data_IF_739728007209
#
_entry.id   IF_739728007209
#
_cell.length_a   1.000
_cell.length_b   1.000
_cell.length_c   1.000
_cell.angle_alpha   90.00
_cell.angle_beta   90.00
_cell.angle_gamma   90.00
#
_symmetry.space_group_name_H-M   'P 1'
#
loop_
_entity.id
_entity.type
_entity.pdbx_description
1 polymer ?
#
# COMPACT_ATOMS: atom_id res chain seq x y z
N UNK A 1 -24.27 3.74 -15.44
CA UNK A 1 -22.72 4.23 -16.11
C UNK A 1 -23.16 5.46 -17.39
N UNK A 2 -23.78 6.37 -16.35
CA UNK A 2 -24.00 7.91 -16.88
C UNK A 2 -23.67 8.38 -16.21
N UNK A 3 -23.11 9.72 -16.53
CA UNK A 3 -22.38 11.31 -15.77
C UNK A 3 -23.54 11.85 -15.17
N UNK A 4 -24.56 11.46 -13.55
CA UNK A 4 -25.19 12.02 -12.55
C UNK A 4 -25.52 13.26 -12.40
N UNK A 5 -24.07 14.13 -12.72
CA UNK A 5 -23.48 15.45 -12.52
C UNK A 5 -24.56 16.33 -13.13
N UNK A 6 -25.32 17.54 -12.53
CA UNK A 6 -25.90 18.54 -13.05
C UNK A 6 -25.23 19.65 -14.61
N UNK A 7 -25.70 18.92 -15.29
CA UNK A 7 -25.32 19.50 -16.75
C UNK A 7 -24.22 18.30 -17.26
N UNK A 8 -24.19 17.51 -16.91
CA UNK A 8 -23.42 16.54 -17.86
C UNK A 8 -23.81 16.42 -19.06
N UNK A 9 -23.17 15.95 -20.22
CA UNK A 9 -23.99 15.37 -21.49
C UNK A 9 -24.10 14.06 -21.62
N UNK A 10 -26.00 14.14 -22.39
CA UNK A 10 -26.41 12.62 -22.06
C UNK A 10 -25.29 11.77 -22.63
N UNK A 11 -24.91 11.85 -23.13
CA UNK A 11 -23.54 11.07 -23.84
C UNK A 11 -22.11 10.51 -22.76
N UNK A 12 -22.24 11.03 -21.92
CA UNK A 12 -20.97 11.21 -20.79
C UNK A 12 -21.49 9.54 -20.12
N UNK A 13 -20.30 8.70 -20.30
CA UNK A 13 -20.47 7.14 -19.89
C UNK A 13 -19.22 7.50 -19.05
N UNK A 14 -19.89 7.70 -17.24
CA UNK A 14 -18.81 7.60 -16.21
C UNK A 14 -18.95 6.06 -15.16
N UNK A 15 -18.25 5.39 -15.36
CA UNK A 15 -18.34 4.13 -14.50
C UNK A 15 -18.67 4.87 -12.94
N UNK A 16 -19.76 4.68 -12.61
CA UNK A 16 -20.37 5.37 -11.09
C UNK A 16 -19.20 5.12 -9.57
N UNK A 17 -19.09 3.80 -9.89
CA UNK A 17 -18.26 3.44 -8.81
C UNK A 17 -16.95 4.11 -8.59
N UNK A 18 -16.61 4.69 -9.36
CA UNK A 18 -14.56 5.65 -9.76
C UNK A 18 -15.17 7.10 -9.80
N UNK A 19 -16.48 7.31 -9.65
CA UNK A 19 -16.72 8.80 -9.35
C UNK A 19 -15.82 9.21 -7.83
N UNK A 20 -15.73 8.72 -6.70
CA UNK A 20 -14.68 9.17 -6.18
C UNK A 20 -13.50 8.89 -6.31
N UNK A 21 -12.91 8.25 -7.06
CA UNK A 21 -11.44 8.00 -7.27
C UNK A 21 -10.72 9.34 -8.27
N UNK A 22 -12.11 9.92 -8.98
CA UNK A 22 -11.73 11.17 -9.69
C UNK A 22 -10.97 11.91 -9.33
N UNK A 23 -10.04 12.59 -9.24
CA UNK A 23 -9.41 13.80 -8.47
C UNK A 23 -9.31 13.83 -6.96
N UNK A 24 -9.33 12.19 -6.89
CA UNK A 24 -9.29 11.86 -5.19
C UNK A 24 -8.13 12.13 -4.49
N UNK A 25 -8.25 12.87 -3.35
CA UNK A 25 -6.83 12.74 -2.21
C UNK A 25 -7.01 11.61 -1.66
N UNK A 26 -5.71 11.21 -1.30
CA UNK A 26 -5.09 10.40 -0.67
C UNK A 26 -4.47 10.97 0.51
N UNK A 27 -5.43 10.73 1.72
CA UNK A 27 -4.78 11.45 3.19
C UNK A 27 -3.87 10.02 3.43
N UNK A 28 -3.63 8.77 3.83
CA UNK A 28 -2.99 8.16 4.30
C UNK A 28 -3.63 6.63 3.96
N UNK A 29 -2.69 5.75 3.19
CA UNK A 29 -2.49 4.62 3.37
C UNK A 29 -1.78 3.71 3.41
N UNK A 30 -1.18 2.76 4.18
CA UNK A 30 -1.20 1.59 4.90
C UNK A 30 -1.24 0.73 4.78
N UNK A 31 -0.32 -0.33 4.48
CA UNK A 31 -1.14 -2.18 4.66
C UNK A 31 0.25 -2.95 5.03
N UNK A 32 -0.36 -4.16 5.51
CA UNK A 32 0.14 -5.12 6.16
C UNK A 32 0.32 -6.69 5.90
N UNK A 33 1.00 -7.23 5.29
CA UNK A 33 0.57 -8.67 5.22
C UNK A 33 0.54 -9.41 6.55
N UNK A 34 -0.76 -10.24 6.91
CA UNK A 34 -0.37 -10.76 8.40
C UNK A 34 -0.27 -12.54 7.78
N UNK A 35 0.53 -12.49 8.88
CA UNK A 35 0.88 -14.38 8.55
C UNK A 35 -0.11 -15.04 8.86
N UNK A 36 -0.32 -16.59 8.44
CA UNK A 36 -0.91 -17.29 8.92
C UNK A 36 -0.93 -18.18 10.01
N UNK A 37 0.40 -17.81 10.55
CA UNK A 37 0.95 -18.56 12.15
C UNK A 37 -0.26 -17.61 12.83
N UNK A 38 -0.43 -16.42 12.89
CA UNK A 38 -1.50 -15.58 13.31
C UNK A 38 -2.74 -16.49 14.05
N UNK A 39 -3.41 -17.62 12.70
CA UNK A 39 -3.77 -18.33 13.14
C UNK A 39 -4.28 -19.32 13.97
N UNK A 40 -3.08 -19.57 14.75
CA UNK A 40 -2.69 -20.95 15.52
C UNK A 40 -3.31 -20.22 16.91
N UNK A 41 -3.60 -21.69 17.72
CA UNK A 41 -4.84 -21.31 19.02
C UNK A 41 -3.77 -20.71 19.82
N UNK A 42 -2.49 -20.43 19.78
CA UNK A 42 -1.64 -20.10 20.89
C UNK A 42 -1.60 -18.47 20.81
N UNK A 43 -2.04 -18.30 18.91
CA UNK A 43 -1.77 -17.03 18.20
C UNK A 43 -3.00 -15.78 18.40
N UNK A 44 -4.21 -16.48 18.32
CA UNK A 44 -5.54 -16.60 17.91
C UNK A 44 -6.45 -15.06 18.79
N UNK A 45 -5.73 -15.28 20.32
CA UNK A 45 -5.77 -13.93 21.66
C UNK A 45 -5.08 -13.14 21.05
N UNK A 46 -4.12 -13.11 20.84
CA UNK A 46 -3.28 -11.38 20.43
C UNK A 46 -3.30 -11.29 19.04
N UNK A 47 -4.28 -11.85 18.32
CA UNK A 47 -4.67 -11.21 17.05
C UNK A 47 -5.65 -10.52 17.02
N UNK A 48 -6.85 -11.28 17.94
CA UNK A 48 -8.26 -10.18 17.85
C UNK A 48 -7.78 -9.38 18.86
N UNK A 49 -7.31 -9.21 19.97
CA UNK A 49 -6.61 -8.36 20.60
C UNK A 49 -6.21 -6.82 20.03
N UNK A 50 -5.55 -7.15 18.86
CA UNK A 50 -4.88 -6.53 18.20
C UNK A 50 -5.47 -6.09 17.16
N UNK A 51 -6.23 -6.50 16.57
CA UNK A 51 -7.54 -6.11 15.93
C UNK A 51 -8.34 -5.35 16.40
N UNK A 52 -8.98 -5.72 17.42
CA UNK A 52 -9.79 -4.38 18.18
C UNK A 52 -8.97 -3.49 18.87
N UNK A 53 -7.67 -3.91 19.24
CA UNK A 53 -7.25 -1.99 19.61
C UNK A 53 -7.08 -1.22 17.83
N UNK A 54 -6.54 -1.64 17.25
CA UNK A 54 -6.47 -1.08 15.98
C UNK A 54 -7.33 -0.59 15.59
N UNK A 55 -8.85 -1.41 15.34
CA UNK A 55 -9.81 -0.67 15.04
C UNK A 55 -10.69 0.49 16.07
N UNK A 56 -9.42 0.82 17.27
CA UNK A 56 -10.57 1.81 18.33
C UNK A 56 -9.85 2.82 17.88
N UNK A 57 -8.88 3.02 16.83
CA UNK A 57 -8.01 4.30 16.38
C UNK A 57 -8.54 4.68 15.09
N UNK A 58 -8.57 3.60 13.91
CA UNK A 58 -9.49 4.04 12.74
C UNK A 58 -9.68 2.54 12.43
N UNK A 59 -10.58 2.55 10.91
CA UNK A 59 -10.73 1.76 10.23
C UNK A 59 -10.19 0.69 9.67
N UNK A 60 -9.66 -0.84 9.98
CA UNK A 60 -9.19 -1.55 9.36
C UNK A 60 -10.10 -2.55 8.64
N UNK A 61 -9.03 -3.38 7.28
CA UNK A 61 -10.12 -3.62 6.08
C UNK A 61 -9.34 -5.05 6.43
N UNK A 62 -9.84 -6.34 6.39
CA UNK A 62 -8.38 -7.84 6.01
C UNK A 62 -9.00 -8.15 4.62
N UNK A 63 -8.04 -8.51 3.86
CA UNK A 63 -8.25 -8.84 2.64
C UNK A 63 -8.14 -10.72 2.22
N UNK A 64 -8.49 -11.07 2.83
CA UNK A 64 -8.80 -12.73 2.37
C UNK A 64 -8.19 -13.47 1.15
N UNK A 65 -8.34 -12.64 -0.17
CA UNK A 65 -8.17 -12.78 -1.10
C UNK A 65 -6.57 -12.51 -1.64
N UNK A 66 -5.99 -11.88 -0.71
CA UNK A 66 -4.30 -11.05 -1.75
C UNK A 66 -3.19 -11.73 -1.14
N UNK A 67 -3.37 -12.96 0.11
CA UNK A 67 -2.35 -14.05 0.65
C UNK A 67 -2.75 -15.16 -0.06
N UNK A 68 -1.40 -15.94 -0.04
CA UNK A 68 -1.29 -17.05 -0.31
C UNK A 68 -1.73 -18.16 0.74
N UNK A 69 -1.84 -17.64 1.41
CA UNK A 69 -1.57 -19.10 2.83
C UNK A 69 -2.83 -20.00 2.19
N UNK A 70 -2.93 -21.18 2.42
CA UNK A 70 -3.61 -22.48 2.16
C UNK A 70 -3.17 -22.51 0.83
N UNK A 71 -2.96 -21.90 -0.24
CA UNK A 71 -3.27 -22.68 -1.29
C UNK A 71 -1.87 -23.51 -1.24
N UNK A 72 -2.18 -24.75 -2.70
CA UNK A 72 -1.59 -25.62 -3.07
C UNK A 72 -0.18 -25.25 -2.90
N UNK A 73 1.02 -26.45 -2.10
CA UNK A 73 2.34 -25.83 -2.13
C UNK A 73 2.72 -25.55 -3.71
N UNK A 74 2.27 -26.45 -4.82
CA UNK A 74 3.08 -25.85 -5.65
C UNK A 74 2.79 -24.81 -6.26
N UNK A 75 1.35 -24.15 -6.17
CA UNK A 75 1.37 -22.72 -6.43
C UNK A 75 2.02 -21.75 -5.64
N UNK A 76 2.50 -22.07 -4.41
CA UNK A 76 3.50 -21.63 -3.32
C UNK A 76 4.87 -21.41 -4.24
N UNK A 77 4.82 -22.52 -4.42
CA UNK A 77 6.47 -22.32 -5.32
C UNK A 77 6.91 -21.84 -6.49
N UNK A 78 5.56 -21.61 -7.55
CA UNK A 78 5.67 -21.05 -8.21
C UNK A 78 4.90 -19.60 -8.32
N UNK A 79 4.67 -18.92 -7.27
CA UNK A 79 4.72 -17.85 -6.64
C UNK A 79 6.00 -17.44 -6.17
N UNK A 80 6.89 -18.39 -5.55
CA UNK A 80 8.44 -18.06 -5.10
C UNK A 80 9.40 -17.80 -6.20
N UNK A 81 9.29 -17.91 -7.46
CA UNK A 81 9.92 -17.71 -8.37
C UNK A 81 9.52 -16.54 -9.11
N UNK A 82 8.59 -15.63 -8.71
CA UNK A 82 8.32 -14.22 -8.93
C UNK A 82 8.72 -13.27 -8.34
N UNK A 83 8.03 -12.04 -8.34
CA UNK A 83 8.99 -10.55 -8.06
C UNK A 83 7.97 -10.78 -6.53
N UNK A 84 7.06 -11.44 -6.33
CA UNK A 84 6.56 -10.83 -5.13
C UNK A 84 6.70 -11.36 -3.82
N UNK A 85 6.65 -10.30 -2.94
CA UNK A 85 7.20 -10.13 -1.59
C UNK A 85 7.08 -12.00 -0.71
N UNK A 86 8.20 -12.44 -0.52
CA UNK A 86 7.83 -13.44 0.10
C UNK A 86 6.68 -13.63 1.67
N UNK A 87 6.15 -12.34 2.26
CA UNK A 87 5.38 -12.46 3.04
C UNK A 87 3.92 -12.74 2.77
N UNK A 88 3.94 -12.37 1.58
CA UNK A 88 2.75 -12.73 0.86
C UNK A 88 2.47 -14.60 1.04
N UNK A 89 3.13 -14.79 0.80
CA UNK A 89 3.11 -16.77 0.36
C UNK A 89 2.40 -17.20 1.80
N UNK A 90 2.84 -16.86 2.66
CA UNK A 90 2.47 -17.36 4.17
C UNK A 90 1.16 -16.50 4.91
N UNK A 91 0.90 -15.06 3.80
CA UNK A 91 -0.26 -14.02 4.44
C UNK A 91 -1.58 -14.70 4.31
N UNK A 92 -2.39 -14.83 5.23
CA UNK A 92 -4.26 -15.25 5.05
C UNK A 92 -4.64 -13.88 4.89
N UNK A 93 -4.39 -12.81 5.34
CA UNK A 93 -4.75 -11.50 4.88
C UNK A 93 -3.55 -9.97 4.07
N UNK A 94 -4.14 -9.43 3.88
CA UNK A 94 -4.00 -8.24 3.51
C UNK A 94 -4.92 -7.22 4.72
N UNK A 95 -4.43 -7.05 5.97
CA UNK A 95 -4.98 -5.57 6.34
C UNK A 95 -4.60 -4.14 5.70
N UNK A 96 -5.60 -3.54 5.30
CA UNK A 96 -5.00 -2.08 5.17
C UNK A 96 -6.28 -1.24 5.98
N UNK A 97 -5.69 -0.44 6.41
CA UNK A 97 -6.10 1.21 6.90
C UNK A 97 -5.92 2.58 5.90
N UNK A 98 -6.80 2.72 5.60
CA UNK A 98 -6.64 3.91 4.98
C UNK A 98 -7.90 4.99 4.84
N UNK A 99 -7.46 6.27 3.99
CA UNK A 99 -8.46 7.22 4.34
C UNK A 99 -8.21 8.03 3.13
N UNK A 100 -9.42 8.75 2.68
CA UNK A 100 -9.85 9.66 1.58
C UNK A 100 -9.87 10.77 1.98
N UNK A 101 -10.17 11.65 1.14
CA UNK A 101 -10.89 13.22 1.01
C UNK A 101 -11.89 13.28 -0.50
N UNK A 102 -12.58 13.79 -0.57
CA UNK A 102 -13.15 14.49 -1.86
C UNK A 102 -12.32 15.13 -2.55
N UNK A 103 -12.35 14.96 -3.67
CA UNK A 103 -11.93 15.74 -4.77
C UNK A 103 -11.64 17.15 -4.71
N UNK A 104 -10.33 17.08 -5.03
CA UNK A 104 -9.45 18.17 -4.37
C UNK A 104 -8.32 18.71 -5.38
N UNK A 105 -8.16 19.87 -5.72
CA UNK A 105 -7.18 20.50 -6.65
C UNK A 105 -6.30 21.39 -6.45
N UNK A 106 -4.95 21.29 -5.45
CA UNK A 106 -4.09 22.73 -5.06
C UNK A 106 -4.02 23.53 -6.20
N UNK A 107 -4.52 25.11 -5.66
CA UNK A 107 -4.52 26.28 -6.66
C UNK A 107 -5.66 26.84 -6.79
N UNK A 108 -6.81 25.62 -7.22
CA UNK A 108 -8.47 25.91 -7.32
C UNK A 108 -8.97 26.51 -5.89
N UNK A 109 -9.68 27.73 -6.44
CA UNK A 109 -10.24 28.42 -5.24
C UNK A 109 -11.74 27.61 -5.13
N UNK A 110 -11.61 26.91 -3.32
CA UNK A 110 -12.96 26.17 -2.91
C UNK A 110 -13.18 25.01 -3.31
N UNK A 111 -12.07 24.31 -3.82
CA UNK A 111 -11.52 23.03 -3.71
C UNK A 111 -10.29 22.65 -3.39
N UNK A 112 -9.38 23.34 -2.72
CA UNK A 112 -7.96 22.71 -2.11
C UNK A 112 -7.86 22.11 -0.96
N UNK A 113 -6.74 21.22 -1.50
CA UNK A 113 -6.69 19.96 -0.08
C UNK A 113 -7.43 20.36 1.47
N UNK A 114 -8.10 19.29 2.47
CA UNK A 114 -8.17 19.87 3.46
C UNK A 114 -7.54 18.90 4.21
N UNK A 115 -6.21 19.68 4.19
CA UNK A 115 -4.73 19.92 5.39
C UNK A 115 -5.46 18.90 6.64
N UNK A 116 -5.86 19.92 7.14
CA UNK A 116 -6.57 19.52 8.83
C UNK A 116 -7.42 18.18 8.99
N UNK A 117 -7.74 17.64 7.58
CA UNK A 117 -8.74 16.67 7.85
C UNK A 117 -7.62 15.41 7.62
N UNK A 118 -7.16 16.00 6.81
CA UNK A 118 -5.56 15.06 6.17
C UNK A 118 -4.98 14.49 7.03
N UNK A 119 -3.73 15.26 8.23
CA UNK A 119 -3.31 15.06 9.05
C UNK A 119 -3.94 14.35 10.50
N UNK A 120 -5.06 14.34 10.62
CA UNK A 120 -6.04 13.57 11.56
C UNK A 120 -6.22 12.31 11.08
N UNK A 121 -6.55 12.16 10.01
CA UNK A 121 -6.77 10.38 9.55
C UNK A 121 -5.36 10.08 9.38
N UNK A 122 -4.12 10.81 9.02
CA UNK A 122 -3.00 10.08 9.05
C UNK A 122 -2.84 9.79 9.76
N UNK A 123 -2.31 10.40 11.40
CA UNK A 123 -2.68 10.22 12.92
C UNK A 123 -3.55 8.97 13.17
N UNK A 124 -4.28 9.11 13.00
CA UNK A 124 -5.35 8.05 13.38
C UNK A 124 -5.06 6.72 12.25
N UNK A 125 -4.70 6.37 11.33
CA UNK A 125 -4.26 5.45 10.51
C UNK A 125 -3.01 5.16 11.45
N UNK A 126 -1.79 5.94 11.57
CA UNK A 126 -0.68 5.74 12.01
C UNK A 126 -0.80 4.95 12.94
N UNK A 127 -1.68 5.69 14.09
CA UNK A 127 -1.79 4.93 15.39
C UNK A 127 -2.72 3.08 15.03
N UNK A 128 -3.96 3.00 14.14
CA UNK A 128 -4.36 1.69 14.32
C UNK A 128 -2.91 1.10 13.85
N UNK A 129 -2.27 1.41 12.58
CA UNK A 129 -0.98 0.55 12.36
C UNK A 129 -0.23 0.54 13.11
N UNK A 130 0.29 1.25 14.18
CA UNK A 130 0.97 0.76 15.48
C UNK A 130 0.72 -0.60 16.22
N UNK A 131 -0.72 -0.79 16.25
CA UNK A 131 -0.94 -1.51 16.84
C UNK A 131 -0.79 -2.93 16.41
N UNK A 132 -0.98 -3.08 15.09
CA UNK A 132 -0.79 -4.17 14.11
C UNK A 132 0.89 -4.53 14.42
N UNK A 133 1.92 -3.41 13.88
CA UNK A 133 3.16 -3.76 14.59
C UNK A 133 3.70 -3.95 15.45
N UNK A 134 2.97 -3.86 16.75
CA UNK A 134 3.15 -4.67 17.95
C UNK A 134 3.32 -5.92 17.77
N UNK A 135 2.53 -6.61 17.26
CA UNK A 135 2.23 -7.84 17.00
C UNK A 135 3.09 -8.75 15.83
N UNK A 136 3.10 -7.51 14.66
CA UNK A 136 4.05 -7.98 13.28
C UNK A 136 4.57 -6.41 13.11
N UNK A 137 6.11 -6.84 13.85
CA UNK A 137 6.88 -5.71 13.85
C UNK A 137 7.59 -5.22 12.54
N UNK A 138 7.66 -6.07 11.47
CA UNK A 138 8.15 -5.75 10.00
C UNK A 138 7.54 -6.45 8.90
N UNK A 139 6.08 -6.06 8.88
CA UNK A 139 5.43 -6.69 7.99
C UNK A 139 5.58 -5.95 6.48
N UNK A 140 5.55 -6.99 5.66
CA UNK A 140 5.53 -7.08 4.33
C UNK A 140 4.30 -6.37 4.11
N UNK A 141 4.41 -5.28 3.23
CA UNK A 141 3.24 -4.20 2.07
C UNK A 141 2.99 -5.02 0.84
N UNK A 142 1.62 -4.79 0.42
CA UNK A 142 1.43 -4.51 -0.71
C UNK A 142 1.63 -3.38 -1.51
N UNK A 143 2.94 -3.33 -2.91
CA UNK A 143 3.53 -2.45 -3.53
C UNK A 143 2.23 -1.43 -3.90
N UNK A 144 1.13 -1.62 -4.28
CA UNK A 144 -0.10 -0.84 -5.10
C UNK A 144 -1.03 -0.16 -4.03
N UNK A 145 -0.63 -0.76 -2.95
CA UNK A 145 -1.72 -0.24 -1.77
C UNK A 145 -1.00 -0.38 -0.47
N UNK A 146 -0.01 0.58 -0.77
CA UNK A 146 1.23 1.05 0.81
C UNK A 146 1.51 2.18 0.69
N UNK A 147 1.78 2.39 2.03
CA UNK A 147 2.56 4.16 2.65
C UNK A 147 3.05 4.63 1.31
N UNK A 148 2.99 5.69 0.94
CA UNK A 148 3.58 6.20 -0.09
C UNK A 148 4.53 7.30 0.69
N UNK A 149 4.87 6.96 2.08
CA UNK A 149 6.17 7.38 2.72
C UNK A 149 6.96 6.53 3.79
N UNK A 150 6.97 4.95 3.07
CA UNK A 150 7.12 4.37 3.96
C UNK A 150 8.82 4.35 3.60
N UNK A 151 9.23 4.43 4.97
CA UNK A 151 10.88 4.46 4.19
C UNK A 151 11.54 3.19 4.59
N UNK A 152 10.87 2.01 4.78
CA UNK A 152 11.28 0.54 4.66
C UNK A 152 10.90 0.26 3.38
N UNK A 153 11.05 1.01 2.22
CA UNK A 153 10.21 0.40 1.10
C UNK A 153 10.70 -0.68 0.64
N UNK A 154 11.95 -1.22 0.63
CA UNK A 154 12.89 -1.94 0.04
C UNK A 154 12.34 -3.39 0.56
N UNK A 155 12.71 -3.41 1.79
CA UNK A 155 11.67 -4.69 2.44
C UNK A 155 10.72 -4.71 2.69
N UNK A 156 9.79 -3.62 2.85
CA UNK A 156 8.21 -4.11 2.97
C UNK A 156 7.49 -4.21 1.66
N UNK A 157 8.18 -3.34 0.78
CA UNK A 157 7.92 -3.87 -1.07
C UNK A 157 8.11 -5.20 -1.60
N UNK A 158 9.32 -5.26 -1.43
CA UNK A 158 10.36 -6.69 -1.84
C UNK A 158 10.87 -7.62 -1.38
N UNK A 159 10.96 -7.16 0.32
CA UNK A 159 11.57 -8.46 1.20
C UNK A 159 12.80 -8.72 0.34
N UNK A 160 13.37 -9.85 0.56
CA UNK A 160 14.43 -10.79 0.76
C UNK A 160 14.67 -10.60 -1.22
N UNK A 161 13.77 -10.21 -2.08
CA UNK A 161 13.99 -10.38 -3.52
C UNK A 161 14.35 -9.28 -3.69
N UNK A 162 14.58 -7.94 -3.52
CA UNK A 162 14.96 -6.56 -3.10
C UNK A 162 16.60 -6.76 -4.32
N UNK A 163 17.43 -7.51 -4.02
CA UNK A 163 18.84 -7.53 -4.32
C UNK A 163 18.66 -8.11 -5.70
N UNK A 164 17.99 -9.00 -6.11
CA UNK A 164 17.52 -9.79 -7.60
C UNK A 164 17.10 -8.84 -8.48
N UNK A 165 16.23 -8.38 -7.66
CA UNK A 165 15.08 -7.24 -8.88
C UNK A 165 16.33 -6.29 -9.04
N UNK A 166 17.08 -5.08 -8.03
CA UNK A 166 17.69 -4.52 -8.15
C UNK A 166 19.36 -4.67 -9.34
N UNK A 167 19.52 -6.22 -9.01
CA UNK A 167 20.75 -6.12 -10.32
C UNK A 167 20.62 -6.63 -11.63
N UNK A 168 18.46 -6.66 -11.89
CA UNK A 168 17.52 -6.83 -13.29
C UNK A 168 17.28 -5.28 -14.10
N UNK A 169 16.90 -4.67 -12.62
CA UNK A 169 17.10 -3.60 -13.28
C UNK A 169 18.42 -2.61 -13.45
N UNK A 170 19.42 -3.03 -12.80
CA UNK A 170 21.00 -2.47 -13.33
C UNK A 170 21.30 -3.19 -14.96
N UNK A 171 20.76 -4.23 -15.41
CA UNK A 171 21.36 -4.93 -16.72
C UNK A 171 20.09 -4.29 -17.54
N UNK A 172 18.36 -4.28 -17.48
CA UNK A 172 18.26 -3.68 -18.40
C UNK A 172 17.38 -2.34 -18.45
N UNK A 173 18.00 -1.90 -17.43
CA UNK A 173 18.10 -0.06 -17.40
C UNK A 173 18.73 0.76 -16.51
N UNK A 174 20.22 0.68 -16.97
CA UNK A 174 21.65 1.33 -16.52
C UNK A 174 21.66 2.43 -16.27
N UNK A 175 20.78 3.45 -17.35
CA UNK A 175 20.72 4.79 -17.34
C UNK A 175 19.42 4.85 -16.63
N UNK A 176 18.55 4.59 -16.03
CA UNK A 176 17.18 4.63 -15.09
C UNK A 176 16.75 5.88 -16.19
N UNK A 177 16.10 5.28 -17.06
CA UNK A 177 14.96 5.62 -17.91
C UNK A 177 13.56 5.57 -17.14
N UNK A 178 13.35 4.62 -16.43
CA UNK A 178 12.07 4.18 -16.12
C UNK A 178 12.38 4.57 -14.38
N UNK A 179 11.74 5.70 -14.15
CA UNK A 179 11.62 5.76 -12.28
C UNK A 179 10.24 6.28 -11.65
N UNK A 180 10.28 5.35 -10.71
CA UNK A 180 9.13 6.00 -10.06
C UNK A 180 9.71 5.91 -8.66
N UNK A 181 8.35 6.96 -7.44
CA UNK A 181 8.59 6.49 -6.18
C UNK A 181 8.87 5.48 -5.37
N UNK A 182 9.72 4.94 -4.76
CA UNK A 182 9.75 3.43 -4.04
C UNK A 182 9.83 2.27 -5.15
N UNK A 183 9.94 2.78 -6.40
CA UNK A 183 10.56 1.60 -7.46
C UNK A 183 11.83 0.87 -7.26
N UNK A 184 11.93 -0.04 -7.48
CA UNK A 184 13.35 -0.48 -7.45
C UNK A 184 14.65 0.14 -8.24
N UNK A 185 15.48 0.64 -7.56
CA UNK A 185 16.76 1.38 -7.68
C UNK A 185 16.59 2.83 -7.61
N UNK A 186 15.30 2.81 -7.27
CA UNK A 186 14.68 4.69 -6.94
C UNK A 186 15.42 5.18 -5.92
N UNK A 187 16.35 4.75 -4.96
CA UNK A 187 16.88 5.39 -4.01
C UNK A 187 18.57 6.07 -4.42
N UNK A 188 18.66 5.82 -5.85
CA UNK A 188 19.89 6.32 -6.68
C UNK A 188 19.47 7.73 -7.29
N UNK A 189 17.81 7.91 -7.31
CA UNK A 189 17.28 8.96 -7.73
C UNK A 189 16.90 10.19 -6.57
N UNK A 190 16.69 11.68 -7.34
CA UNK A 190 16.46 12.28 -6.06
C UNK A 190 14.35 12.56 -5.98
N UNK A 191 13.76 12.92 -5.43
CA UNK A 191 12.30 12.47 -5.10
C UNK A 191 11.77 12.65 -5.85
N UNK A 192 12.17 13.32 -6.91
CA UNK A 192 11.41 14.28 -8.21
C UNK A 192 11.71 13.25 -9.48
N UNK A 193 12.47 12.57 -9.28
CA UNK A 193 12.87 11.07 -10.16
C UNK A 193 14.41 12.40 -11.44
N UNK A 194 14.28 13.55 -10.86
CA UNK A 194 14.95 13.94 -12.40
C UNK A 194 16.75 14.08 -12.23
N UNK A 195 16.70 13.73 -10.91
CA UNK A 195 18.68 13.93 -10.73
C UNK A 195 18.96 12.55 -9.94
N UNK A 196 19.80 11.58 -10.48
CA UNK A 196 20.59 10.59 -10.29
C UNK A 196 22.00 11.30 -8.94
N UNK A 197 21.70 10.59 -7.48
CA UNK A 197 22.45 10.62 -6.50
C UNK A 197 23.76 10.32 -6.80
N UNK A 198 24.69 11.25 -7.36
CA UNK A 198 26.17 10.78 -6.79
C UNK A 198 26.41 9.57 -5.72
N UNK A 199 26.81 8.56 -5.81
CA UNK A 199 26.64 7.49 -4.78
C UNK A 199 27.33 8.03 -3.68
N UNK A 200 26.80 7.58 -2.24
CA UNK A 200 27.85 7.35 -1.04
C UNK A 200 27.95 6.25 -1.24
#
# INVERSE_FOLDING_TARGET
MFDTRPGAWADNMFWAGNLEEAGQVLHGYQSAWLPASLLERDRREALAEMLFAASRHWSISLHTNKGLAGVPAEVVEQARDTAINPAALEAFALLISAAEGPPAYPGIPGHEPGAVKADRDVEAIGRAMSEVRRLVPNPGSYVAESDFFEERWQDAFWGTNYPRLLAAKERYDPDGLFINRHGVGSERWSADGFTRLSGR
#
